data_IF_123492905655
#
_entry.id   IF_123492905655
#
_cell.length_a   1.000
_cell.length_b   1.000
_cell.length_c   1.000
_cell.angle_alpha   90.00
_cell.angle_beta   90.00
_cell.angle_gamma   90.00
#
_symmetry.space_group_name_H-M   'P 1'
#
loop_
_entity.id
_entity.type
_entity.pdbx_description
1 polymer ?
#
# COMPACT_ATOMS: atom_id res chain seq x y z
N UNK A 1 42.19 -26.40 -53.03
CA UNK A 1 41.29 -26.24 -52.41
C UNK A 1 39.87 -26.34 -52.38
N UNK A 2 39.09 -26.95 -52.57
CA UNK A 2 37.13 -27.42 -52.33
C UNK A 2 36.61 -27.12 -51.04
N UNK A 3 36.49 -25.55 -51.02
CA UNK A 3 35.66 -25.63 -49.41
C UNK A 3 34.26 -26.07 -50.09
N UNK A 4 33.28 -26.61 -49.11
CA UNK A 4 32.05 -27.11 -49.01
C UNK A 4 31.25 -25.93 -48.46
N UNK A 5 30.25 -25.45 -48.89
CA UNK A 5 29.36 -25.14 -48.08
C UNK A 5 28.89 -25.13 -46.97
N UNK A 6 29.40 -24.19 -46.15
CA UNK A 6 28.66 -24.92 -44.63
C UNK A 6 26.90 -24.80 -44.77
N UNK A 7 26.67 -25.62 -43.87
CA UNK A 7 25.00 -26.27 -43.51
C UNK A 7 24.38 -25.20 -42.99
N UNK A 8 23.37 -24.54 -43.53
CA UNK A 8 23.02 -23.30 -42.64
C UNK A 8 21.56 -23.69 -41.97
N UNK A 9 21.02 -23.36 -40.92
CA UNK A 9 19.91 -23.56 -40.38
C UNK A 9 18.79 -22.37 -39.97
N UNK A 10 17.99 -22.33 -39.65
CA UNK A 10 17.28 -21.34 -39.49
C UNK A 10 16.58 -21.69 -38.37
N UNK A 11 16.41 -20.28 -37.61
CA UNK A 11 16.35 -19.99 -36.23
C UNK A 11 14.89 -19.28 -36.10
N UNK A 12 13.41 -19.54 -35.23
CA UNK A 12 12.38 -19.47 -35.64
C UNK A 12 12.50 -18.60 -34.08
N UNK A 13 12.37 -17.65 -33.25
CA UNK A 13 12.24 -16.94 -31.78
C UNK A 13 10.84 -16.26 -32.25
N UNK A 14 9.65 -16.57 -31.48
CA UNK A 14 8.21 -16.06 -31.40
C UNK A 14 7.88 -15.16 -29.90
N UNK A 15 7.09 -14.41 -29.51
CA UNK A 15 6.82 -14.41 -28.38
C UNK A 15 5.31 -15.23 -28.34
N UNK A 16 4.70 -15.28 -27.30
CA UNK A 16 3.12 -16.45 -27.16
C UNK A 16 2.39 -15.01 -27.38
N UNK A 17 2.36 -14.17 -27.00
CA UNK A 17 1.47 -12.89 -26.85
C UNK A 17 2.66 -11.71 -27.34
N UNK A 18 2.41 -11.27 -28.50
CA UNK A 18 2.68 -10.37 -29.23
C UNK A 18 2.83 -8.98 -28.26
N UNK A 19 1.99 -8.30 -27.52
CA UNK A 19 1.66 -7.12 -26.46
C UNK A 19 2.35 -7.89 -25.47
N UNK A 20 2.54 -9.16 -24.77
CA UNK A 20 3.46 -9.14 -23.73
C UNK A 20 5.11 -8.98 -23.37
N UNK A 21 5.78 -8.97 -24.46
CA UNK A 21 6.99 -9.05 -25.04
C UNK A 21 7.86 -8.76 -26.60
N UNK A 22 8.87 -8.56 -26.55
CA UNK A 22 9.33 -9.12 -28.21
C UNK A 22 10.82 -9.99 -27.53
N UNK A 23 11.25 -10.69 -28.81
CA UNK A 23 12.05 -11.88 -29.10
C UNK A 23 12.80 -11.45 -29.97
N UNK A 24 14.13 -11.35 -29.10
CA UNK A 24 15.39 -11.29 -30.47
C UNK A 24 16.22 -12.71 -30.85
N UNK A 25 16.85 -12.51 -31.54
CA UNK A 25 18.00 -13.95 -31.93
C UNK A 25 17.18 -14.77 -32.98
N UNK A 26 16.33 -14.45 -34.02
CA UNK A 26 15.96 -14.94 -35.28
C UNK A 26 16.56 -14.63 -36.22
N UNK A 27 16.89 -16.19 -37.07
CA UNK A 27 18.04 -15.28 -38.30
C UNK A 27 18.54 -16.70 -38.53
N UNK A 28 19.26 -17.23 -40.01
CA UNK A 28 19.68 -18.43 -40.68
C UNK A 28 21.03 -17.89 -39.83
N UNK A 29 21.85 -19.08 -39.77
CA UNK A 29 23.08 -19.16 -39.13
C UNK A 29 23.90 -20.62 -39.49
N UNK A 30 25.26 -20.57 -39.91
CA UNK A 30 25.85 -21.86 -40.08
C UNK A 30 25.68 -22.86 -39.20
N UNK A 31 25.97 -24.13 -39.21
CA UNK A 31 25.86 -25.22 -38.64
C UNK A 31 26.88 -25.42 -37.28
N UNK A 32 26.45 -25.48 -36.12
CA UNK A 32 27.59 -25.66 -34.71
C UNK A 32 27.83 -24.11 -34.77
N UNK A 33 26.91 -22.72 -35.01
CA UNK A 33 27.24 -21.37 -34.10
C UNK A 33 26.02 -21.51 -32.81
N UNK A 34 26.93 -20.67 -32.01
CA UNK A 34 25.95 -20.57 -30.82
C UNK A 34 25.37 -19.75 -31.09
N UNK A 35 23.97 -19.79 -30.95
CA UNK A 35 22.91 -18.78 -31.32
C UNK A 35 22.49 -18.15 -29.74
N UNK A 36 22.04 -17.29 -29.38
CA UNK A 36 21.69 -16.33 -27.91
C UNK A 36 20.54 -15.68 -28.58
N UNK A 37 19.30 -16.62 -27.08
CA UNK A 37 17.89 -15.77 -27.83
C UNK A 37 17.76 -15.14 -26.27
N UNK A 38 16.64 -14.17 -26.89
CA UNK A 38 16.90 -13.19 -25.73
C UNK A 38 15.20 -13.01 -25.82
N UNK A 39 14.74 -12.82 -24.61
CA UNK A 39 12.93 -12.36 -24.39
C UNK A 39 13.34 -10.99 -23.41
N UNK A 40 12.22 -10.05 -24.50
CA UNK A 40 12.07 -8.86 -23.28
C UNK A 40 10.52 -8.35 -23.04
N UNK A 41 10.33 -9.01 -22.07
CA UNK A 41 9.04 -8.16 -21.43
C UNK A 41 8.62 -7.13 -21.09
N UNK A 42 7.48 -6.80 -21.83
CA UNK A 42 6.59 -5.42 -21.80
C UNK A 42 6.31 -5.13 -20.18
N UNK A 43 5.76 -3.83 -20.05
CA UNK A 43 5.52 -3.55 -19.04
C UNK A 43 4.46 -4.42 -18.23
N UNK A 44 3.91 -4.56 -16.86
CA UNK A 44 3.56 -5.89 -16.45
C UNK A 44 3.42 -6.99 -16.57
N UNK A 45 4.78 -7.34 -17.74
CA UNK A 45 4.41 -9.16 -18.09
C UNK A 45 6.52 -8.97 -17.58
N UNK A 46 6.26 -10.79 -17.38
CA UNK A 46 7.73 -11.12 -16.99
C UNK A 46 7.79 -12.60 -17.79
N UNK A 47 8.75 -12.82 -18.58
CA UNK A 47 9.42 -13.75 -18.71
C UNK A 47 8.99 -14.96 -18.02
N UNK A 48 8.81 -16.31 -18.68
CA UNK A 48 8.54 -17.50 -17.67
C UNK A 48 9.47 -18.34 -17.96
N UNK A 49 9.94 -18.90 -19.22
CA UNK A 49 10.37 -20.06 -19.88
C UNK A 49 10.33 -20.10 -21.69
N UNK A 50 10.91 -20.95 -22.47
CA UNK A 50 11.07 -20.85 -23.46
C UNK A 50 10.40 -22.27 -23.43
N UNK A 51 9.47 -22.64 -24.82
CA UNK A 51 8.72 -23.51 -25.38
C UNK A 51 8.94 -25.17 -25.02
N UNK A 52 10.16 -25.16 -25.14
CA UNK A 52 11.58 -26.39 -24.57
C UNK A 52 11.55 -26.94 -23.41
N UNK A 53 11.11 -25.69 -21.97
CA UNK A 53 11.37 -25.78 -20.67
C UNK A 53 12.38 -24.87 -20.35
N UNK A 54 13.34 -24.25 -21.30
CA UNK A 54 14.23 -23.64 -20.40
C UNK A 54 13.30 -22.38 -20.08
N UNK A 55 14.52 -22.06 -19.03
CA UNK A 55 14.33 -20.62 -18.26
C UNK A 55 15.31 -19.52 -18.10
N UNK A 56 16.37 -19.70 -18.94
CA UNK A 56 17.17 -18.84 -19.13
C UNK A 56 17.11 -17.68 -19.84
N UNK A 57 17.41 -16.47 -19.58
CA UNK A 57 17.33 -15.50 -20.76
C UNK A 57 18.60 -14.14 -20.33
N UNK A 58 19.04 -14.19 -21.33
CA UNK A 58 19.11 -14.80 -22.60
C UNK A 58 19.64 -16.50 -22.26
N UNK A 59 18.92 -16.94 -23.58
CA UNK A 59 19.40 -18.22 -23.93
C UNK A 59 20.05 -18.81 -24.64
N UNK A 60 21.27 -19.12 -24.31
CA UNK A 60 22.37 -19.90 -25.73
C UNK A 60 21.97 -21.41 -26.38
N UNK A 61 21.88 -21.63 -27.27
CA UNK A 61 21.81 -23.21 -27.78
C UNK A 61 22.76 -22.98 -29.12
N UNK A 62 23.65 -24.41 -29.05
CA UNK A 62 24.21 -24.10 -30.20
C UNK A 62 23.53 -25.33 -31.36
N UNK A 63 23.70 -24.99 -32.73
CA UNK A 63 22.51 -24.77 -33.99
C UNK A 63 22.71 -26.47 -34.81
N UNK A 64 22.07 -26.89 -34.68
CA UNK A 64 22.51 -28.33 -35.58
C UNK A 64 21.44 -28.74 -35.84
N UNK A 65 20.39 -27.92 -36.09
CA UNK A 65 18.91 -28.42 -37.22
C UNK A 65 18.27 -26.93 -36.97
N UNK A 66 17.40 -26.79 -37.86
CA UNK A 66 16.54 -25.62 -37.85
C UNK A 66 15.40 -25.78 -36.17
N UNK A 67 15.54 -24.67 -36.02
CA UNK A 67 14.74 -24.64 -34.33
C UNK A 67 14.14 -23.49 -34.18
N UNK A 68 12.84 -24.11 -33.79
CA UNK A 68 11.60 -22.74 -33.59
C UNK A 68 11.05 -23.15 -31.89
N UNK A 69 11.32 -21.83 -31.33
CA UNK A 69 11.07 -21.97 -29.80
C UNK A 69 10.36 -20.11 -29.58
N UNK A 70 9.37 -20.29 -28.88
CA UNK A 70 8.11 -19.52 -28.18
C UNK A 70 8.45 -19.40 -27.14
N UNK A 71 8.64 -17.65 -26.62
CA UNK A 71 8.94 -18.11 -25.04
C UNK A 71 7.76 -17.66 -24.94
N UNK A 72 7.47 -17.56 -23.38
CA UNK A 72 6.26 -17.71 -22.50
C UNK A 72 6.31 -16.55 -21.56
N UNK A 73 4.99 -15.95 -21.92
CA UNK A 73 5.46 -14.69 -20.68
C UNK A 73 4.24 -15.11 -20.09
N UNK A 74 4.04 -14.20 -18.43
CA UNK A 74 3.13 -14.18 -17.68
C UNK A 74 2.95 -12.38 -16.98
N UNK A 75 1.56 -12.15 -16.62
CA UNK A 75 1.61 -11.23 -15.93
C UNK A 75 2.25 -10.99 -14.56
N UNK A 76 2.84 -9.93 -14.62
CA UNK A 76 3.98 -9.35 -13.09
C UNK A 76 2.78 -9.28 -12.05
N UNK A 77 2.72 -9.86 -10.56
CA UNK A 77 1.93 -9.66 -9.90
C UNK A 77 3.19 -8.86 -8.17
N UNK A 78 2.34 -7.93 -7.77
CA UNK A 78 2.99 -6.49 -7.46
C UNK A 78 2.52 -6.86 -5.71
N UNK A 79 3.41 -6.42 -4.62
CA UNK A 79 2.36 -6.53 -3.35
C UNK A 79 2.31 -5.01 -2.71
N UNK A 80 1.08 -4.92 -2.29
CA UNK A 80 0.38 -4.00 -2.08
C UNK A 80 -0.04 -3.99 -0.17
N UNK A 81 1.13 -2.92 0.54
CA UNK A 81 1.27 -3.46 1.86
C UNK A 81 0.49 -2.00 2.18
N UNK A 82 -0.81 -2.04 2.85
CA UNK A 82 -1.69 -1.21 3.48
C UNK A 82 -1.61 -1.40 4.97
N UNK A 83 -1.11 -0.16 6.12
CA UNK A 83 -1.11 0.03 7.30
C UNK A 83 -1.40 1.35 8.10
N UNK A 84 -1.68 1.18 9.61
CA UNK A 84 -2.37 2.09 10.03
C UNK A 84 -0.90 2.73 10.62
N UNK A 85 -0.76 4.21 11.07
CA UNK A 85 0.07 4.78 11.86
C UNK A 85 0.45 4.09 12.70
N UNK A 86 -1.07 3.98 13.20
CA UNK A 86 -0.73 3.58 15.02
C UNK A 86 -2.29 2.66 14.88
N UNK A 87 -1.86 1.32 15.45
CA UNK A 87 -2.85 0.01 15.27
C UNK A 87 -3.96 0.00 16.52
N UNK A 88 -3.50 1.40 17.24
CA UNK A 88 -4.85 1.84 18.62
C UNK A 88 -5.70 2.31 18.09
N UNK A 89 -5.42 3.09 16.88
CA UNK A 89 -6.21 4.04 16.58
C UNK A 89 -6.93 3.67 15.12
N UNK A 90 -6.59 2.41 14.66
CA UNK A 90 -7.33 1.73 13.82
C UNK A 90 -6.90 0.52 12.70
N UNK A 91 -7.24 -0.05 12.20
CA UNK A 91 -7.04 -0.72 11.31
C UNK A 91 -7.43 -0.91 10.00
N UNK A 92 -6.55 -1.08 8.85
CA UNK A 92 -6.31 -1.39 7.22
C UNK A 92 -6.48 -2.83 7.31
N UNK A 93 -7.56 -3.01 5.52
CA UNK A 93 -7.47 -4.41 5.09
C UNK A 93 -7.41 -3.68 3.52
N UNK A 94 -6.97 -4.82 3.20
CA UNK A 94 -6.84 -4.58 1.47
C UNK A 94 -5.01 -5.04 0.70
N UNK A 95 -4.49 -5.25 2.08
CA UNK A 95 -2.90 -5.70 1.35
C UNK A 95 -3.04 -7.17 1.27
N UNK A 96 -2.52 -6.93 0.14
CA UNK A 96 -2.76 -8.25 -0.82
C UNK A 96 -1.25 -8.24 -1.69
N UNK A 97 -1.09 -9.05 -2.52
CA UNK A 97 -0.56 -9.86 -4.00
C UNK A 97 -1.63 -9.38 -5.28
N UNK A 98 -1.28 -8.59 -6.05
CA UNK A 98 -2.45 -7.72 -6.89
C UNK A 98 -1.36 -8.50 -8.71
N UNK A 99 -2.45 -8.82 -9.60
CA UNK A 99 -1.92 -8.61 -10.89
C UNK A 99 -1.75 -6.84 -11.14
N UNK A 100 -0.79 -6.50 -11.73
CA UNK A 100 0.09 -5.68 -12.41
C UNK A 100 -1.68 -5.36 -13.50
N UNK A 101 -1.59 -3.92 -13.48
CA UNK A 101 -2.97 -3.13 -14.48
C UNK A 101 -4.00 -3.20 -13.39
N UNK A 102 -4.61 -3.88 -12.31
CA UNK A 102 -5.55 -4.05 -11.35
C UNK A 102 -5.73 -2.86 -10.49
N UNK A 103 -6.40 -2.85 -9.93
CA UNK A 103 -7.08 -2.11 -8.53
C UNK A 103 -7.11 -2.77 -7.63
N UNK A 104 -6.20 -2.43 -6.09
CA UNK A 104 -6.46 -2.80 -5.28
C UNK A 104 -7.20 -2.11 -4.43
N UNK A 105 -8.07 -2.02 -3.51
CA UNK A 105 -9.43 -1.95 -2.87
C UNK A 105 -8.76 -1.43 -1.16
N UNK A 106 -8.50 -0.58 -0.69
CA UNK A 106 -8.07 -0.55 0.54
C UNK A 106 -8.89 0.34 1.75
N UNK A 107 -8.65 -0.10 2.68
CA UNK A 107 -10.19 0.64 3.57
C UNK A 107 -9.27 0.42 5.39
N UNK A 108 -9.34 2.12 5.18
CA UNK A 108 -9.22 2.08 6.77
C UNK A 108 -10.30 2.72 7.52
N UNK A 109 -10.03 1.48 8.66
CA UNK A 109 -11.58 1.73 9.41
C UNK A 109 -10.61 2.24 11.05
N UNK A 110 -11.02 3.24 11.49
CA UNK A 110 -11.16 3.88 13.16
C UNK A 110 -11.86 3.18 13.83
N UNK A 111 -10.81 3.03 14.96
CA UNK A 111 -11.41 2.40 16.05
C UNK A 111 -12.41 3.92 17.07
N UNK A 112 -12.59 3.27 18.31
CA UNK A 112 -13.98 4.21 18.96
C UNK A 112 -12.52 5.26 19.30
N UNK A 113 -12.81 6.65 18.98
CA UNK A 113 -12.37 7.92 19.72
C UNK A 113 -11.69 8.44 18.28
N UNK A 114 -11.24 7.77 17.69
CA UNK A 114 -10.39 8.59 16.15
C UNK A 114 -11.19 8.42 14.91
N UNK A 115 -10.35 8.86 14.25
CA UNK A 115 -10.94 9.24 12.65
C UNK A 115 -9.55 9.03 11.99
N UNK A 116 -10.04 8.61 10.90
CA UNK A 116 -9.04 8.98 9.29
C UNK A 116 -9.02 10.14 9.14
N UNK A 117 -7.72 10.33 8.61
CA UNK A 117 -7.54 11.77 7.71
C UNK A 117 -7.41 11.74 6.80
N UNK A 118 -6.18 10.58 6.21
CA UNK A 118 -6.19 10.51 4.98
C UNK A 118 -5.01 9.22 4.59
N UNK A 119 -3.97 8.89 3.52
CA UNK A 119 -3.11 8.07 3.16
C UNK A 119 -1.53 9.08 3.24
N UNK A 120 -1.01 8.43 3.38
CA UNK A 120 0.48 8.67 3.53
C UNK A 120 0.87 9.47 2.10
N UNK A 121 0.00 9.33 0.76
CA UNK A 121 0.39 9.66 -0.45
C UNK A 121 -0.57 10.77 -0.69
N UNK A 122 -1.21 11.52 0.06
CA UNK A 122 -2.17 12.67 0.41
C UNK A 122 -3.74 11.89 -0.24
N UNK A 123 -3.73 11.15 -0.27
CA UNK A 123 -5.49 10.66 -0.46
C UNK A 123 -6.28 10.40 0.41
N UNK A 124 -7.50 11.35 0.17
CA UNK A 124 -7.81 11.09 1.52
C UNK A 124 -9.67 10.32 1.66
N UNK A 125 -9.39 9.62 0.28
CA UNK A 125 -10.84 8.76 0.10
C UNK A 125 -10.64 7.39 0.45
N UNK A 126 -11.41 6.92 1.29
CA UNK A 126 -11.80 5.45 2.33
C UNK A 126 -13.44 4.93 1.78
N UNK A 127 -13.11 3.85 0.92
CA UNK A 127 -12.15 3.33 0.48
C UNK A 127 -10.96 3.48 -0.43
N UNK A 128 -10.29 3.83 -0.56
CA UNK A 128 -8.67 3.92 -1.64
C UNK A 128 -8.55 2.93 -2.78
N UNK A 129 -8.76 3.53 -4.18
CA UNK A 129 -8.51 2.74 -5.20
C UNK A 129 -7.13 2.99 -6.17
N UNK A 130 -6.31 2.16 -5.30
CA UNK A 130 -5.32 2.04 -5.66
C UNK A 130 -4.84 1.37 -7.32
N UNK A 131 -4.27 2.49 -8.19
CA UNK A 131 -4.00 1.27 -8.94
C UNK A 131 -2.34 0.34 -9.14
N UNK A 132 -2.32 -0.99 -9.19
CA UNK A 132 -1.33 -1.48 -9.01
C UNK A 132 -0.47 -1.67 -10.10
N UNK A 133 0.98 -0.82 -9.83
CA UNK A 133 1.78 -0.71 -11.46
C UNK A 133 3.14 -1.43 -10.84
N UNK A 134 3.39 -1.55 -9.41
CA UNK A 134 4.41 -1.95 -8.62
C UNK A 134 4.34 -2.54 -7.81
N UNK A 135 5.16 -2.50 -6.76
CA UNK A 135 5.28 -3.13 -5.26
C UNK A 135 5.14 -1.63 -4.47
N UNK A 136 4.01 -1.90 -3.61
CA UNK A 136 3.71 -0.13 -2.68
C UNK A 136 3.62 -0.57 -1.46
N UNK A 137 3.74 0.42 -0.73
CA UNK A 137 3.64 0.78 0.75
C UNK A 137 2.72 2.00 1.02
N UNK A 138 1.32 1.77 1.46
CA UNK A 138 0.99 2.64 1.99
C UNK A 138 -0.12 2.66 3.40
N UNK A 139 0.13 4.06 4.92
CA UNK A 139 0.05 4.20 5.90
C UNK A 139 -1.44 4.70 5.80
N UNK A 140 -2.21 4.15 6.20
CA UNK A 140 -3.60 4.90 6.82
C UNK A 140 -2.89 5.73 8.15
N UNK A 141 -3.26 7.32 7.77
CA UNK A 141 -3.03 7.96 9.00
C UNK A 141 -4.82 8.14 9.99
N UNK A 142 -4.09 7.87 11.45
CA UNK A 142 -5.24 7.97 12.30
C UNK A 142 -5.04 9.43 13.29
N UNK A 143 -5.87 10.16 13.75
CA UNK A 143 -5.74 10.82 14.83
C UNK A 143 -6.96 10.56 15.93
N UNK A 144 -6.14 10.78 17.33
CA UNK A 144 -7.47 10.67 18.27
C UNK A 144 -8.53 11.91 18.27
N UNK A 145 -9.71 11.20 18.01
CA UNK A 145 -10.63 12.62 18.24
C UNK A 145 -10.81 13.87 19.86
N UNK A 146 -10.74 14.44 19.85
CA UNK A 146 -10.80 15.52 20.72
C UNK A 146 -11.48 16.52 21.14
N UNK A 147 -12.75 16.42 22.16
CA UNK A 147 -14.10 17.23 22.62
C UNK A 147 -13.16 18.11 23.39
N UNK A 148 -14.11 19.18 23.32
CA UNK A 148 -13.72 20.54 23.77
C UNK A 148 -14.59 20.47 25.02
N UNK A 149 -13.94 20.21 26.28
CA UNK A 149 -14.88 20.64 27.15
C UNK A 149 -14.69 22.14 28.09
N UNK A 150 -16.00 22.80 28.60
CA UNK A 150 -15.86 23.98 28.32
C UNK A 150 -16.52 23.75 29.57
N UNK A 151 -15.94 24.55 31.06
CA UNK A 151 -16.22 24.70 32.37
C UNK A 151 -16.51 26.51 33.01
N UNK A 152 -17.37 26.39 33.74
CA UNK A 152 -17.44 28.19 33.44
C UNK A 152 -18.24 28.43 34.68
N UNK A 153 -17.84 29.19 35.62
CA UNK A 153 -18.63 29.74 36.65
C UNK A 153 -20.09 29.97 36.87
N UNK A 154 -20.88 29.78 37.17
CA UNK A 154 -22.36 30.47 37.39
C UNK A 154 -22.34 32.01 37.71
N UNK A 155 -21.14 32.67 38.36
CA UNK A 155 -20.78 33.91 38.38
C UNK A 155 -19.45 34.16 38.87
N UNK A 156 -19.03 34.57 38.41
CA UNK A 156 -17.17 35.17 38.41
C UNK A 156 -17.08 35.41 39.89
N UNK A 157 -18.07 36.23 40.36
CA UNK A 157 -17.51 36.80 41.21
C UNK A 157 -17.59 36.17 42.38
N UNK A 158 -18.00 34.63 42.67
CA UNK A 158 -18.65 33.89 43.33
C UNK A 158 -17.08 32.63 43.77
N UNK A 159 -16.48 32.45 42.82
CA UNK A 159 -15.78 31.93 42.65
C UNK A 159 -15.08 31.74 41.27
N UNK A 160 -13.72 30.48 41.19
CA UNK A 160 -13.51 30.04 39.62
C UNK A 160 -13.43 29.05 39.56
N UNK A 161 -13.31 28.52 38.50
CA UNK A 161 -13.67 26.96 37.90
C UNK A 161 -12.51 27.22 36.94
N UNK A 162 -11.70 25.64 37.07
CA UNK A 162 -11.03 24.82 35.92
C UNK A 162 -11.00 23.66 35.64
N UNK A 163 -10.80 23.28 34.33
CA UNK A 163 -10.68 21.70 33.94
C UNK A 163 -11.13 22.01 32.42
N UNK A 164 -11.58 23.84 32.34
CA UNK A 164 -11.68 23.74 30.10
C UNK A 164 -10.69 23.01 29.51
N UNK A 165 -10.57 22.72 27.87
CA UNK A 165 -9.69 22.20 27.47
C UNK A 165 -10.11 21.62 26.36
N UNK A 166 -9.36 20.56 25.87
CA UNK A 166 -9.42 19.94 24.77
C UNK A 166 -8.86 18.70 24.91
N UNK A 167 -9.97 17.43 25.14
CA UNK A 167 -9.49 16.09 26.25
C UNK A 167 -9.93 15.16 24.59
N UNK A 168 -9.00 13.94 24.77
CA UNK A 168 -9.23 12.88 23.90
C UNK A 168 -10.28 11.66 24.61
N UNK A 169 -11.39 11.37 24.21
CA UNK A 169 -12.21 10.81 24.44
C UNK A 169 -12.26 9.42 25.30
N UNK A 170 -10.54 9.40 26.04
CA UNK A 170 -10.50 8.28 26.49
C UNK A 170 -8.86 9.37 27.56
N UNK A 171 -9.35 10.21 27.52
CA UNK A 171 -8.74 11.26 29.08
C UNK A 171 -9.27 11.34 29.94
N UNK A 172 -8.92 11.42 31.18
CA UNK A 172 -10.29 12.38 32.47
C UNK A 172 -9.61 13.52 32.90
N UNK A 173 -11.13 14.57 32.38
CA UNK A 173 -10.61 15.64 32.87
C UNK A 173 -10.65 16.10 34.21
N UNK A 174 -10.10 17.17 35.10
CA UNK A 174 -10.25 16.95 36.42
C UNK A 174 -10.88 18.81 36.71
N UNK A 175 -12.19 18.28 36.93
CA UNK A 175 -12.74 19.72 37.18
C UNK A 175 -12.58 20.40 38.54
N UNK A 176 -12.06 21.79 38.68
CA UNK A 176 -12.29 21.96 40.09
C UNK A 176 -12.90 23.70 40.58
N UNK A 177 -13.63 23.97 41.18
CA UNK A 177 -14.32 24.73 41.59
C UNK A 177 -13.84 25.47 43.38
N UNK A 178 -13.15 27.13 42.92
CA UNK A 178 -12.53 27.38 43.81
C UNK A 178 -13.47 28.70 44.34
N UNK A 179 -14.28 28.67 45.55
CA UNK A 179 -14.87 29.77 46.19
C UNK A 179 -13.82 31.00 46.30
N UNK A 180 -14.48 32.03 46.02
CA UNK A 180 -14.12 33.30 46.79
C UNK A 180 -14.21 33.38 47.74
N UNK A 181 -14.00 34.47 48.06
CA UNK A 181 -14.21 34.40 49.82
C UNK A 181 -15.69 34.90 50.87
N UNK A 182 -16.02 34.12 51.09
CA UNK A 182 -17.63 34.06 52.18
C UNK A 182 -18.68 33.58 51.00
N UNK A 183 -18.20 32.75 49.83
CA UNK A 183 -18.65 32.15 49.07
C UNK A 183 -18.26 30.43 49.46
N UNK A 184 -19.47 29.64 49.31
CA UNK A 184 -18.62 27.49 49.20
C UNK A 184 -19.28 27.31 47.65
N UNK A 185 -18.23 26.51 47.27
CA UNK A 185 -19.05 24.98 46.79
C UNK A 185 -20.25 24.62 46.80
N UNK A 186 -21.14 24.67 46.58
CA UNK A 186 -22.46 23.81 46.32
C UNK A 186 -22.82 22.32 45.15
N UNK A 187 -22.52 22.87 44.23
CA UNK A 187 -22.88 21.50 43.44
C UNK A 187 -22.17 22.23 42.01
N UNK A 188 -22.13 21.25 40.77
CA UNK A 188 -21.92 21.67 39.62
C UNK A 188 -23.30 21.24 38.74
N UNK A 189 -23.73 21.69 37.68
CA UNK A 189 -24.88 22.00 36.36
C UNK A 189 -25.40 20.91 36.64
N UNK A 190 -24.79 19.63 36.87
CA UNK A 190 -25.45 18.45 36.90
C UNK A 190 -25.95 17.65 38.07
N UNK A 191 -25.69 18.70 39.35
CA UNK A 191 -26.05 17.94 40.38
C UNK A 191 -25.11 17.36 40.96
N UNK A 192 -23.47 17.05 40.18
CA UNK A 192 -22.58 16.43 41.63
C UNK A 192 -22.22 17.56 42.31
N UNK A 193 -21.74 16.97 43.62
CA UNK A 193 -21.48 17.72 44.71
C UNK A 193 -19.57 17.10 45.03
N UNK A 194 -18.95 16.64 43.99
CA UNK A 194 -17.63 16.01 44.28
C UNK A 194 -16.91 17.48 43.39
N UNK A 195 -15.82 17.45 44.48
CA UNK A 195 -14.72 19.02 44.18
C UNK A 195 -13.43 18.68 44.43
N UNK A 196 -12.39 18.48 43.76
CA UNK A 196 -12.21 18.74 42.22
C UNK A 196 -13.14 16.79 41.91
N UNK A 197 -13.18 17.04 40.79
CA UNK A 197 -14.21 16.43 39.95
C UNK A 197 -14.02 16.04 39.03
N UNK A 198 -13.28 13.92 38.77
CA UNK A 198 -12.85 13.69 37.58
C UNK A 198 -14.02 13.24 36.77
N UNK A 199 -14.18 13.63 35.50
CA UNK A 199 -14.68 13.64 33.79
C UNK A 199 -13.73 12.67 32.81
N UNK A 200 -14.56 11.87 32.62
CA UNK A 200 -13.94 10.72 31.79
C UNK A 200 -15.66 11.20 30.37
#
# INVERSE_FOLDING_TARGET
>A
FTAEPSQQHTVTASSDCPTCGSVYGSGVYDENTVVTLTAVPDTCYRFVQWSNGETANPYSLTLTSDTVLTALFSTSNFFINAYPNDPVLGEVLGSDSFPCGTTAVLKASPTHCSRFVGWSDGCTQNPYLLHVASDSSVMAIFVPDSILLTVIPEDSTMGTVSGSGYYHCIDTAVLCAVPAHCYRFVQWSDGSVENPRAFV
#
